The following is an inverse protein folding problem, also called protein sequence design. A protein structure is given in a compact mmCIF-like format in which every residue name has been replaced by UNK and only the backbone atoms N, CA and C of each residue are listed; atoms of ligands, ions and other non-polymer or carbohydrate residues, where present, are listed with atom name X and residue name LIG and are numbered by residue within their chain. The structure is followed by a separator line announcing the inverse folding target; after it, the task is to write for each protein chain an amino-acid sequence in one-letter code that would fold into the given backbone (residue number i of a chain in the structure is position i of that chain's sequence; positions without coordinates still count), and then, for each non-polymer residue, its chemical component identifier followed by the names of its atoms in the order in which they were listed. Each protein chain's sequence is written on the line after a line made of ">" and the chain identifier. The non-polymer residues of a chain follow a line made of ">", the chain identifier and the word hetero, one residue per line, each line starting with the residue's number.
data_IF_774637600348
#
_entry.id   IF_774637600348
#
_cell.length_a   1.000
_cell.length_b   1.000
_cell.length_c   1.000
_cell.angle_alpha   90.00
_cell.angle_beta   90.00
_cell.angle_gamma   90.00
#
_symmetry.space_group_name_H-M   'P 1'
#
loop_
_entity.id
_entity.type
_entity.pdbx_description
1 polymer ?
#
# COMPACT_ATOMS: atom_id res chain seq x y z
N UNK A 1 30.85 28.59 3.01
CA UNK A 1 30.80 28.01 4.19
C UNK A 1 29.97 26.44 3.69
N UNK A 2 31.20 25.29 4.50
CA UNK A 2 30.95 23.84 4.37
C UNK A 2 29.55 23.14 4.72
N UNK A 3 29.59 22.65 3.66
CA UNK A 3 27.90 21.92 3.00
C UNK A 3 28.76 20.72 3.25
N UNK A 4 29.48 19.83 4.07
CA UNK A 4 29.95 18.28 4.06
C UNK A 4 28.71 17.74 5.05
N UNK A 5 27.65 17.45 4.64
CA UNK A 5 27.09 16.13 4.81
C UNK A 5 27.03 15.00 3.90
N UNK A 6 28.26 14.51 4.05
CA UNK A 6 28.89 13.12 3.04
C UNK A 6 27.90 12.00 3.91
N UNK A 7 27.70 11.33 3.30
CA UNK A 7 26.29 9.67 3.49
C UNK A 7 27.74 8.85 4.31
N UNK A 8 27.03 8.87 5.56
CA UNK A 8 27.75 8.01 6.38
C UNK A 8 26.60 6.76 7.08
N UNK A 9 25.57 6.48 6.18
CA UNK A 9 25.04 5.31 6.31
C UNK A 9 25.28 4.17 5.62
N UNK A 10 25.97 3.95 5.99
CA UNK A 10 26.49 2.05 5.20
C UNK A 10 27.85 1.80 5.85
N UNK A 11 28.02 1.84 7.14
CA UNK A 11 29.26 1.42 7.79
C UNK A 11 28.74 0.76 9.29
N UNK A 12 27.99 0.52 9.80
CA UNK A 12 27.68 0.18 10.86
C UNK A 12 26.27 -1.35 10.78
N UNK A 13 27.01 -2.58 10.16
CA UNK A 13 26.75 -3.71 10.19
C UNK A 13 27.73 -3.83 11.42
N UNK A 14 27.64 -3.57 12.58
CA UNK A 14 28.33 -3.97 13.68
C UNK A 14 28.19 -5.41 14.17
N UNK A 15 29.56 -6.04 14.12
CA UNK A 15 29.52 -7.33 14.32
C UNK A 15 29.00 -7.42 16.24
N UNK A 16 28.17 -7.54 16.86
CA UNK A 16 27.46 -7.77 17.63
C UNK A 16 27.32 -9.25 18.07
N UNK A 17 28.59 -9.96 18.89
CA UNK A 17 27.81 -11.50 19.36
C UNK A 17 27.22 -11.27 20.62
N UNK A 18 25.72 -11.75 20.43
CA UNK A 18 25.00 -12.21 21.47
C UNK A 18 24.72 -13.27 21.58
N UNK A 19 24.89 -13.53 22.66
CA UNK A 19 24.52 -15.22 23.47
C UNK A 19 23.66 -15.86 23.49
N UNK A 20 22.27 -15.04 22.91
CA UNK A 20 21.38 -15.35 23.05
C UNK A 20 20.92 -16.37 22.17
N UNK A 21 20.52 -17.60 22.43
CA UNK A 21 20.11 -18.72 21.21
C UNK A 21 18.87 -18.38 20.35
N UNK A 22 19.16 -17.97 19.13
CA UNK A 22 18.04 -18.04 18.42
C UNK A 22 17.51 -19.32 17.79
N UNK A 23 15.94 -19.13 17.18
CA UNK A 23 15.15 -18.63 17.05
C UNK A 23 14.78 -18.24 18.38
N UNK A 24 14.35 -16.98 18.76
CA UNK A 24 13.08 -16.55 19.95
C UNK A 24 12.30 -16.13 19.83
N UNK A 25 10.96 -16.51 19.93
CA UNK A 25 9.56 -15.70 20.12
C UNK A 25 9.07 -15.27 21.02
N UNK A 26 8.72 -13.82 21.08
CA UNK A 26 7.86 -12.99 21.97
C UNK A 26 6.64 -12.74 21.35
N UNK A 27 5.32 -13.64 22.25
CA UNK A 27 4.09 -13.64 21.80
C UNK A 27 3.21 -12.85 23.06
N UNK A 28 2.11 -12.18 22.39
CA UNK A 28 1.07 -11.20 23.02
C UNK A 28 -0.26 -11.86 22.26
N UNK A 29 -1.30 -12.95 22.28
CA UNK A 29 -2.14 -13.10 22.14
C UNK A 29 -3.08 -13.18 23.11
N UNK A 30 -3.31 -11.77 23.38
CA UNK A 30 -4.58 -11.11 24.39
C UNK A 30 -5.80 -12.09 23.43
N UNK A 31 -6.55 -13.08 24.34
CA UNK A 31 -7.93 -13.31 23.96
C UNK A 31 -8.51 -12.16 24.21
N UNK A 32 -9.61 -12.03 23.72
CA UNK A 32 -10.38 -10.96 23.47
C UNK A 32 -11.23 -11.57 24.91
N UNK A 33 -11.07 -10.52 26.07
CA UNK A 33 -12.11 -11.03 27.00
C UNK A 33 -13.25 -10.95 26.79
N UNK A 34 -13.97 -11.50 26.37
CA UNK A 34 -15.75 -11.33 25.94
C UNK A 34 -15.85 -11.03 24.81
N UNK A 35 -16.83 -12.36 24.19
CA UNK A 35 -17.63 -12.59 23.66
C UNK A 35 -17.67 -14.37 23.16
N UNK A 36 -17.60 -15.12 23.93
CA UNK A 36 -18.30 -16.49 23.26
C UNK A 36 -18.66 -16.89 22.29
N UNK A 37 -19.00 -15.99 21.49
CA UNK A 37 -20.01 -15.39 20.52
C UNK A 37 -20.26 -14.95 19.11
N UNK A 38 -18.49 -14.36 19.24
CA UNK A 38 -18.58 -13.41 18.05
C UNK A 38 -16.80 -13.95 17.62
N UNK A 39 -16.95 -14.70 16.33
CA UNK A 39 -15.97 -15.45 15.87
C UNK A 39 -14.86 -14.68 15.56
N UNK A 40 -15.19 -13.30 14.69
CA UNK A 40 -14.43 -12.20 14.32
C UNK A 40 -14.21 -10.76 14.88
N UNK A 41 -13.37 -11.35 16.04
CA UNK A 41 -12.90 -10.29 16.75
C UNK A 41 -11.54 -10.11 16.14
N UNK A 42 -11.25 -8.93 14.76
CA UNK A 42 -9.98 -8.14 14.54
C UNK A 42 -9.18 -7.47 14.98
N UNK A 43 -8.31 -8.13 15.40
CA UNK A 43 -7.01 -7.12 16.06
C UNK A 43 -5.91 -7.29 15.04
N UNK A 44 -5.86 -6.17 14.43
CA UNK A 44 -4.21 -5.57 13.87
C UNK A 44 -3.51 -5.80 14.52
N UNK A 45 -3.31 -5.14 15.92
CA UNK A 45 -2.09 -5.65 16.55
C UNK A 45 -0.91 -6.66 16.34
N UNK A 46 0.61 -6.20 16.30
CA UNK A 46 1.09 -7.45 16.38
C UNK A 46 0.95 -7.77 17.71
N UNK A 47 1.60 -9.16 17.43
CA UNK A 47 0.40 -10.31 18.30
C UNK A 47 1.85 -11.00 18.32
N UNK A 48 3.04 -10.98 17.67
CA UNK A 48 4.17 -11.50 17.72
C UNK A 48 5.19 -10.79 17.30
N UNK A 49 6.65 -11.35 18.41
CA UNK A 49 8.12 -10.67 17.49
C UNK A 49 8.74 -11.99 17.76
N UNK A 50 9.75 -12.09 16.64
CA UNK A 50 10.21 -13.16 16.10
C UNK A 50 12.02 -12.77 16.32
N UNK A 51 13.17 -12.95 17.08
CA UNK A 51 14.14 -12.93 16.74
C UNK A 51 14.56 -13.88 16.07
N UNK A 52 14.53 -14.25 14.72
CA UNK A 52 14.68 -15.26 13.81
C UNK A 52 15.93 -15.37 13.69
N UNK A 53 16.94 -14.83 13.41
CA UNK A 53 18.88 -15.01 13.88
C UNK A 53 19.42 -13.86 14.75
N UNK A 54 20.31 -13.58 14.93
CA UNK A 54 21.33 -13.06 15.64
C UNK A 54 21.30 -11.29 15.25
N UNK A 55 20.53 -10.89 14.28
CA UNK A 55 20.40 -9.92 13.50
C UNK A 55 19.44 -9.56 12.81
N UNK A 56 18.31 -10.74 12.41
CA UNK A 56 16.96 -10.29 11.95
C UNK A 56 15.80 -10.59 12.67
N UNK A 57 14.80 -10.13 12.27
CA UNK A 57 13.44 -10.25 13.42
C UNK A 57 11.92 -10.31 12.22
N UNK A 58 10.98 -10.75 12.64
CA UNK A 58 9.87 -10.76 12.46
C UNK A 58 8.63 -10.38 13.28
N UNK A 59 8.10 -9.43 12.89
CA UNK A 59 6.96 -9.25 13.54
C UNK A 59 5.27 -9.59 12.88
N UNK A 60 4.63 -10.25 13.79
CA UNK A 60 3.40 -10.98 12.76
C UNK A 60 2.26 -10.19 13.66
N UNK A 61 1.45 -10.12 12.52
CA UNK A 61 -0.43 -9.62 13.13
C UNK A 61 -1.04 -10.31 12.48
N UNK A 62 -1.97 -10.88 13.26
CA UNK A 62 -2.97 -12.36 13.19
C UNK A 62 -4.66 -11.69 13.02
N UNK A 63 -4.50 -10.28 12.84
CA UNK A 63 -6.02 -9.87 12.62
C UNK A 63 -7.70 -10.81 12.48
N UNK A 64 -7.44 -12.17 12.10
CA UNK A 64 -8.16 -12.87 12.04
C UNK A 64 -7.21 -14.09 11.94
N UNK A 65 -7.29 -14.74 13.40
CA UNK A 65 -6.13 -15.91 13.20
C UNK A 65 -6.78 -17.15 12.65
N UNK A 66 -7.88 -17.26 11.81
CA UNK A 66 -8.41 -18.73 11.41
C UNK A 66 -7.94 -18.22 9.83
N UNK A 67 -7.65 -17.59 9.37
CA UNK A 67 -7.87 -16.54 7.98
C UNK A 67 -6.57 -15.94 7.88
N UNK A 68 -5.22 -17.03 7.71
CA UNK A 68 -4.06 -16.74 6.61
C UNK A 68 -3.67 -15.78 5.86
N UNK A 69 -5.13 -15.26 4.88
CA UNK A 69 -5.09 -14.18 3.82
C UNK A 69 -4.78 -12.92 4.71
N UNK A 70 -5.51 -12.60 5.75
CA UNK A 70 -5.36 -11.14 6.18
C UNK A 70 -4.00 -11.21 7.44
N UNK A 71 -2.97 -11.99 7.18
CA UNK A 71 -2.16 -12.22 8.07
C UNK A 71 -0.84 -11.68 7.81
N UNK A 72 -0.33 -10.61 8.40
CA UNK A 72 0.68 -9.41 7.82
C UNK A 72 1.61 -9.75 8.53
N UNK A 73 3.08 -9.93 7.91
CA UNK A 73 4.34 -10.34 8.35
C UNK A 73 5.02 -8.85 7.69
N UNK A 74 5.98 -8.11 9.02
CA UNK A 74 7.49 -7.10 8.53
C UNK A 74 8.44 -7.83 9.01
N UNK A 75 9.54 -7.79 8.28
CA UNK A 75 10.85 -8.19 9.01
C UNK A 75 11.73 -6.98 8.43
N UNK A 76 12.84 -7.18 9.05
CA UNK A 76 14.10 -6.41 8.70
C UNK A 76 15.08 -7.00 10.31
N UNK A 77 16.39 -6.39 10.49
CA UNK A 77 16.72 -6.03 11.45
C UNK A 77 16.64 -5.73 12.36
N UNK A 78 17.39 -5.93 13.58
CA UNK A 78 17.69 -5.55 15.32
C UNK A 78 19.08 -5.44 15.73
N UNK A 79 18.82 -4.57 16.96
CA UNK A 79 20.30 -4.57 17.81
C UNK A 79 19.67 -4.15 19.20
N UNK A 80 20.44 -4.55 19.96
CA UNK A 80 20.66 -4.49 21.75
C UNK A 80 21.12 -3.79 21.63
N UNK A 81 21.50 -3.04 22.94
CA UNK A 81 22.19 -2.26 23.56
C UNK A 81 21.53 -2.03 25.24
N UNK A 82 22.00 -2.55 26.08
CA UNK A 82 21.74 -2.89 27.28
C UNK A 82 20.69 -4.04 27.60
N UNK A 83 19.35 -3.07 28.00
CA UNK A 83 18.09 -3.59 27.57
C UNK A 83 17.30 -3.51 26.72
N UNK A 84 17.29 -2.22 25.59
CA UNK A 84 17.04 -1.32 25.10
C UNK A 84 17.31 -2.48 23.73
N UNK A 85 16.25 -3.36 23.00
CA UNK A 85 16.28 -3.62 21.54
C UNK A 85 15.81 -2.70 20.60
N UNK A 86 16.57 -2.82 19.42
CA UNK A 86 16.12 -1.60 18.41
C UNK A 86 15.91 -2.55 17.01
N UNK A 87 14.66 -2.58 16.71
CA UNK A 87 13.96 -2.70 15.10
C UNK A 87 13.88 -2.54 14.15
N UNK A 88 14.61 -2.40 13.13
CA UNK A 88 15.27 -1.76 11.64
C UNK A 88 14.52 -1.82 10.76
N UNK A 89 13.56 -1.90 9.65
CA UNK A 89 12.72 -1.91 9.04
C UNK A 89 12.34 -1.10 7.91
N UNK A 90 12.12 -1.72 6.88
CA UNK A 90 12.20 -0.58 5.30
C UNK A 90 11.41 -1.24 4.65
N UNK A 91 10.46 0.01 3.57
CA UNK A 91 9.58 -0.44 2.76
C UNK A 91 9.88 0.53 1.79
N UNK A 92 9.09 0.33 0.87
CA UNK A 92 9.00 1.32 -0.54
C UNK A 92 7.83 2.00 -0.51
N UNK A 93 7.34 3.24 -0.63
CA UNK A 93 6.20 4.04 -1.49
C UNK A 93 6.50 4.42 -2.45
N UNK A 94 5.99 4.55 -3.42
CA UNK A 94 5.36 4.67 -5.10
C UNK A 94 4.35 5.61 -5.06
N UNK A 95 4.36 6.58 -6.08
CA UNK A 95 3.67 8.08 -6.14
C UNK A 95 2.83 6.92 -7.13
N UNK A 96 1.99 7.64 -7.57
CA UNK A 96 0.28 7.25 -8.56
C UNK A 96 1.42 6.86 -10.05
N UNK A 97 1.28 5.73 -10.95
CA UNK A 97 1.57 5.60 -11.95
C UNK A 97 1.09 6.06 -13.38
N UNK A 98 -0.48 6.88 -12.34
CA UNK A 98 -1.35 7.83 -13.53
C UNK A 98 -1.61 9.19 -13.13
N UNK A 99 -1.87 10.45 -13.65
CA UNK A 99 -2.46 11.87 -13.76
C UNK A 99 -3.74 12.35 -14.81
N UNK A 100 -4.69 12.65 -14.47
CA UNK A 100 -5.43 12.88 -14.89
C UNK A 100 -5.58 14.48 -15.11
N UNK A 101 -5.72 14.67 -16.87
CA UNK A 101 -6.66 16.36 -17.08
C UNK A 101 -7.75 16.13 -17.80
N UNK A 102 -8.73 16.59 -16.78
CA UNK A 102 -9.86 17.08 -17.49
C UNK A 102 -10.64 18.08 -17.98
N UNK A 103 -11.37 17.69 -18.88
CA UNK A 103 -11.98 18.81 -19.99
C UNK A 103 -13.53 18.44 -19.88
N UNK A 104 -14.26 19.65 -20.46
CA UNK A 104 -15.91 19.09 -20.52
C UNK A 104 -16.68 19.73 -22.02
N UNK A 105 -17.12 18.87 -23.09
CA UNK A 105 -17.41 19.15 -24.11
C UNK A 105 -18.96 18.84 -24.07
N UNK A 106 -19.76 19.77 -23.83
CA UNK A 106 -21.55 19.97 -23.99
C UNK A 106 -22.37 19.11 -24.86
N UNK A 107 -21.57 19.55 -26.01
CA UNK A 107 -21.63 19.09 -27.33
C UNK A 107 -21.29 16.92 -27.44
N UNK A 108 -20.68 16.66 -26.97
CA UNK A 108 -20.38 14.95 -26.93
C UNK A 108 -21.31 14.54 -26.19
N UNK A 109 -21.70 13.56 -26.70
CA UNK A 109 -22.36 12.48 -25.64
C UNK A 109 -21.67 10.79 -25.81
N UNK A 110 -20.50 11.27 -25.78
CA UNK A 110 -19.79 10.32 -25.09
C UNK A 110 -18.19 10.79 -24.14
N UNK A 111 -17.90 9.79 -23.58
CA UNK A 111 -16.43 9.88 -22.71
C UNK A 111 -14.80 10.01 -23.57
N UNK A 112 -14.56 10.84 -24.05
CA UNK A 112 -13.27 10.35 -24.62
C UNK A 112 -11.96 10.48 -24.22
N UNK A 113 -11.12 9.48 -23.97
CA UNK A 113 -10.15 9.06 -22.60
C UNK A 113 -8.83 9.21 -23.84
N UNK A 114 -8.02 9.82 -23.83
CA UNK A 114 -6.70 10.28 -24.09
C UNK A 114 -5.68 9.60 -23.82
N UNK A 115 -5.06 8.26 -24.09
CA UNK A 115 -3.56 7.75 -22.94
C UNK A 115 -2.28 8.01 -23.76
N UNK A 116 -1.35 8.72 -23.14
CA UNK A 116 -0.17 9.25 -23.73
C UNK A 116 0.49 8.77 -21.91
N UNK A 117 1.94 9.04 -22.66
CA UNK A 117 3.36 8.71 -21.61
C UNK A 117 3.31 10.22 -21.03
N UNK A 118 4.53 10.11 -19.46
CA UNK A 118 5.00 11.94 -19.46
C UNK A 118 6.49 12.25 -20.47
N UNK A 119 6.73 11.20 -20.88
CA UNK A 119 8.05 11.59 -21.89
C UNK A 119 7.74 11.05 -23.04
N UNK A 120 6.78 10.93 -23.55
CA UNK A 120 6.25 10.76 -24.76
C UNK A 120 6.87 9.66 -25.37
N UNK A 121 7.12 8.59 -24.18
CA UNK A 121 7.27 7.14 -25.20
C UNK A 121 6.32 6.92 -26.04
N UNK A 122 6.64 5.92 -26.73
CA UNK A 122 5.49 5.50 -27.73
C UNK A 122 4.50 4.00 -27.11
N UNK A 123 3.24 4.17 -26.87
CA UNK A 123 2.22 3.31 -26.94
C UNK A 123 2.33 2.41 -27.69
N UNK A 124 1.99 0.90 -27.38
CA UNK A 124 2.44 -0.08 -28.54
C UNK A 124 1.12 -1.17 -28.36
N UNK A 125 0.26 -1.45 -27.10
CA UNK A 125 -0.89 -1.73 -26.71
C UNK A 125 -2.36 -1.02 -27.42
N UNK A 126 -3.01 -1.80 -28.59
CA UNK A 126 -4.33 -1.32 -28.59
C UNK A 126 -5.30 -1.88 -27.69
N UNK A 127 -5.40 -2.86 -26.69
CA UNK A 127 -5.79 -3.38 -25.75
C UNK A 127 -6.09 -3.01 -24.49
N UNK A 128 -6.80 -2.34 -23.69
CA UNK A 128 -7.34 -1.75 -22.80
C UNK A 128 -8.88 -2.08 -21.93
N UNK A 129 -8.47 -2.75 -20.65
CA UNK A 129 -9.86 -3.21 -20.29
C UNK A 129 -10.16 -1.63 -19.22
N UNK A 130 -11.86 -2.30 -19.29
CA UNK A 130 -12.26 -0.62 -18.44
C UNK A 130 -13.15 -1.26 -17.54
N UNK A 131 -13.47 -0.52 -16.21
CA UNK A 131 -14.26 -0.75 -15.30
C UNK A 131 -15.45 0.52 -15.00
N UNK A 132 -17.13 0.29 -15.06
CA UNK A 132 -17.36 1.46 -14.37
C UNK A 132 -17.54 1.09 -13.21
N UNK A 133 -17.66 1.85 -12.08
CA UNK A 133 -17.66 2.10 -10.69
C UNK A 133 -18.79 3.19 -10.28
N UNK A 134 -19.82 2.47 -9.59
CA UNK A 134 -21.09 3.32 -9.52
C UNK A 134 -21.44 3.77 -7.92
N UNK A 135 -21.57 4.61 -7.12
CA UNK A 135 -22.30 5.55 -6.03
C UNK A 135 -23.30 4.21 -5.99
N UNK A 136 -23.02 3.08 -5.69
CA UNK A 136 -24.17 2.01 -5.00
C UNK A 136 -23.41 1.31 -3.36
N UNK A 137 -24.04 1.43 -2.20
CA UNK A 137 -23.75 1.23 -0.96
C UNK A 137 -23.17 -1.00 -1.48
N UNK A 138 -22.61 -0.92 -2.10
CA UNK A 138 -22.30 -2.32 -2.29
C UNK A 138 -20.80 -2.86 -2.85
N UNK A 139 -21.11 -4.01 -2.46
CA UNK A 139 -19.20 -4.56 -2.81
C UNK A 139 -19.12 -4.63 -4.01
N UNK A 140 -17.15 -4.40 -4.28
CA UNK A 140 -16.53 -4.13 -5.22
C UNK A 140 -16.68 -5.20 -6.16
N UNK A 141 -17.34 -5.82 -6.83
CA UNK A 141 -17.50 -6.25 -7.98
C UNK A 141 -17.76 -5.63 -9.02
N UNK A 142 -16.97 -5.16 -10.08
CA UNK A 142 -16.93 -4.64 -11.07
C UNK A 142 -16.78 -5.75 -12.08
N UNK A 143 -17.63 -5.14 -13.65
CA UNK A 143 -17.83 -6.05 -15.03
C UNK A 143 -16.46 -5.18 -15.63
N UNK A 144 -15.58 -6.34 -15.81
CA UNK A 144 -14.55 -5.29 -16.82
C UNK A 144 -15.01 -5.76 -18.15
N UNK A 145 -14.77 -4.52 -18.71
CA UNK A 145 -14.84 -4.70 -20.61
C UNK A 145 -13.38 -4.30 -21.19
N UNK A 146 -13.19 -5.43 -21.87
CA UNK A 146 -12.28 -5.63 -23.03
C UNK A 146 -12.62 -4.56 -24.42
N UNK A 147 -11.80 -3.41 -24.49
CA UNK A 147 -11.74 -2.15 -25.68
C UNK A 147 -10.33 -2.23 -26.09
N UNK A 148 -10.88 -1.74 -27.22
CA UNK A 148 -10.27 -1.61 -28.65
C UNK A 148 -9.45 0.03 -28.85
N UNK A 149 -8.38 0.37 -28.17
CA UNK A 149 -7.85 1.97 -28.74
C UNK A 149 -7.78 2.16 -30.60
N UNK A 150 -8.49 3.31 -30.92
CA UNK A 150 -7.87 3.71 -31.77
C UNK A 150 -6.20 4.24 -32.15
N UNK A 151 -6.04 4.47 -33.43
CA UNK A 151 -4.58 4.76 -33.93
C UNK A 151 -3.85 5.64 -32.69
N UNK A 152 -4.35 6.74 -32.81
CA UNK A 152 -3.74 7.91 -31.80
C UNK A 152 -3.68 7.43 -30.55
N UNK A 153 -4.23 6.25 -29.50
CA UNK A 153 -4.52 6.06 -28.52
C UNK A 153 -5.61 6.61 -27.85
N UNK A 154 -6.92 6.96 -28.45
CA UNK A 154 -8.14 7.10 -28.08
C UNK A 154 -9.09 6.33 -28.02
N UNK A 155 -9.93 6.61 -27.20
CA UNK A 155 -11.27 5.68 -26.50
C UNK A 155 -12.57 6.97 -27.15
N UNK A 156 -13.48 6.57 -27.30
CA UNK A 156 -15.04 6.99 -27.13
C UNK A 156 -15.60 5.93 -26.97
N UNK A 157 -16.55 6.11 -25.81
CA UNK A 157 -17.65 5.38 -25.12
C UNK A 157 -18.83 6.27 -24.63
N UNK A 158 -19.86 5.43 -25.94
CA UNK A 158 -20.77 6.49 -26.07
C UNK A 158 -21.85 6.41 -25.00
N UNK A 159 -22.15 7.66 -23.75
CA UNK A 159 -22.92 7.39 -22.67
C UNK A 159 -24.16 6.55 -22.35
N UNK A 160 -24.44 6.27 -23.89
CA UNK A 160 -26.16 5.27 -23.61
C UNK A 160 -25.50 4.10 -23.45
N UNK A 161 -23.78 3.58 -23.86
CA UNK A 161 -23.32 2.07 -23.83
C UNK A 161 -23.29 1.95 -22.25
N UNK A 162 -22.98 3.34 -21.30
CA UNK A 162 -22.86 3.08 -20.03
C UNK A 162 -24.14 2.92 -19.15
N UNK A 163 -24.32 1.07 -18.37
CA UNK A 163 -25.01 0.76 -17.66
C UNK A 163 -24.96 2.65 -16.47
N UNK A 164 -26.64 2.91 -16.11
CA UNK A 164 -26.54 3.70 -14.84
C UNK A 164 -25.73 4.80 -14.43
N UNK A 165 -25.13 5.53 -15.67
CA UNK A 165 -24.67 6.64 -16.18
C UNK A 165 -24.82 7.61 -15.26
N UNK A 166 -25.81 8.03 -14.75
CA UNK A 166 -25.83 8.74 -13.89
C UNK A 166 -25.70 8.57 -12.37
N UNK A 167 -25.13 7.09 -11.62
CA UNK A 167 -24.74 6.94 -10.79
C UNK A 167 -23.03 6.85 -11.05
N UNK A 168 -22.75 6.84 -12.19
CA UNK A 168 -21.30 6.82 -12.57
C UNK A 168 -20.25 7.31 -11.43
N UNK A 169 -19.53 6.89 -10.82
CA UNK A 169 -18.07 7.29 -9.56
C UNK A 169 -17.13 7.49 -10.38
N UNK A 170 -16.39 6.82 -11.15
CA UNK A 170 -15.38 6.60 -11.41
C UNK A 170 -15.61 5.51 -12.64
N UNK A 171 -14.28 6.02 -14.12
CA UNK A 171 -13.86 4.62 -14.43
C UNK A 171 -12.35 4.29 -14.28
N UNK A 172 -12.64 2.95 -13.90
CA UNK A 172 -11.16 1.98 -13.66
C UNK A 172 -10.77 1.96 -15.19
N UNK A 173 -9.26 2.02 -15.27
CA UNK A 173 -8.56 1.24 -16.57
C UNK A 173 -7.90 0.64 -16.15
N UNK A 174 -7.33 -0.60 -16.97
CA UNK A 174 -6.30 -1.29 -16.94
C UNK A 174 -5.62 -1.66 -18.16
N UNK A 175 -4.02 -0.91 -18.18
CA UNK A 175 -3.40 -0.95 -19.62
C UNK A 175 -2.32 -2.24 -19.30
N UNK A 176 -1.55 -2.52 -20.35
CA UNK A 176 -0.57 -3.49 -20.55
C UNK A 176 0.58 -2.44 -21.58
N UNK A 177 1.60 -2.19 -21.05
CA UNK A 177 2.79 -2.12 -21.48
C UNK A 177 3.18 -2.99 -21.93
N UNK A 178 4.07 -2.52 -23.09
CA UNK A 178 5.29 -4.18 -24.00
C UNK A 178 6.08 -4.32 -23.38
N UNK A 179 6.63 -4.16 -22.50
CA UNK A 179 7.36 -4.77 -21.20
C UNK A 179 6.79 -5.55 -20.71
N UNK A 180 5.21 -5.46 -20.48
CA UNK A 180 4.48 -6.70 -19.27
C UNK A 180 3.57 -5.77 -18.24
N UNK A 181 4.36 -4.95 -18.30
CA UNK A 181 4.13 -3.96 -17.10
C UNK A 181 2.75 -3.23 -16.80
N UNK A 182 1.99 -3.35 -16.15
CA UNK A 182 0.33 -2.96 -15.71
C UNK A 182 0.70 -1.49 -15.71
N UNK A 183 -0.35 -0.91 -15.79
CA UNK A 183 -0.79 0.21 -15.43
C UNK A 183 -2.09 0.44 -15.10
N UNK A 184 -2.80 1.17 -13.90
CA UNK A 184 -4.10 1.17 -13.97
C UNK A 184 -4.63 2.45 -12.74
N UNK A 185 -5.69 2.68 -12.65
CA UNK A 185 -5.90 3.89 -12.23
C UNK A 185 -7.71 3.80 -12.70
N UNK A 186 -8.16 4.59 -11.34
CA UNK A 186 -9.63 5.34 -11.18
C UNK A 186 -9.79 6.56 -11.75
N UNK A 187 -10.51 6.80 -12.92
CA UNK A 187 -10.34 8.79 -13.45
C UNK A 187 -11.71 8.69 -12.80
N UNK A 188 -11.77 9.59 -12.04
CA UNK A 188 -12.36 10.35 -10.75
C UNK A 188 -12.66 11.55 -10.97
N UNK A 189 -13.81 12.19 -10.77
CA UNK A 189 -13.65 13.89 -10.53
C UNK A 189 -13.63 13.94 -9.26
N UNK A 190 -14.09 13.19 -7.92
CA UNK A 190 -14.24 13.56 -6.53
C UNK A 190 -12.92 12.52 -5.91
N UNK A 191 -12.95 12.67 -4.83
CA UNK A 191 -11.89 12.32 -3.93
C UNK A 191 -12.67 10.92 -3.26
N UNK A 192 -13.73 10.90 -3.34
CA UNK A 192 -13.90 9.40 -3.28
C UNK A 192 -13.99 8.39 -4.26
N UNK A 193 -13.28 7.66 -4.66
CA UNK A 193 -13.78 6.63 -6.25
C UNK A 193 -14.78 5.70 -5.75
N UNK A 194 -15.78 5.73 -5.02
CA UNK A 194 -17.18 5.06 -4.99
C UNK A 194 -18.54 6.11 -4.66
N UNK A 195 -18.27 6.95 -4.15
CA UNK A 195 -19.00 8.33 -4.20
C UNK A 195 -19.22 9.52 -5.27
N UNK A 196 -20.34 9.58 -5.86
CA UNK A 196 -20.63 10.74 -6.86
C UNK A 196 -20.89 11.93 -6.07
N UNK A 197 -20.12 13.24 -6.42
CA UNK A 197 -20.45 13.96 -5.90
C UNK A 197 -20.62 15.21 -6.66
N UNK A 198 -19.79 15.06 -8.19
CA UNK A 198 -19.92 15.16 -9.68
C UNK A 198 -20.60 14.74 -10.24
N UNK A 199 -20.78 15.42 -11.72
CA UNK A 199 -20.59 14.55 -13.09
C UNK A 199 -18.83 14.38 -13.40
N UNK A 200 -18.48 13.40 -13.80
CA UNK A 200 -17.44 13.16 -14.71
C UNK A 200 -17.18 13.71 -15.47
N UNK A 201 -15.75 15.30 -16.07
CA UNK A 201 -15.68 15.17 -16.98
C UNK A 201 -15.54 14.71 -18.09
N UNK A 202 -15.91 14.96 -19.31
CA UNK A 202 -16.26 13.98 -21.05
C UNK A 202 -14.91 14.02 -21.89
N UNK A 203 -14.09 15.03 -21.85
CA UNK A 203 -12.73 14.53 -22.16
C UNK A 203 -12.10 14.55 -21.36
N UNK A 204 -10.91 13.20 -21.41
CA UNK A 204 -10.20 12.66 -20.40
C UNK A 204 -8.60 12.23 -20.64
N UNK A 205 -7.68 12.85 -20.65
CA UNK A 205 -6.40 12.61 -20.54
C UNK A 205 -5.55 11.65 -19.07
N UNK A 206 -5.16 11.07 -19.81
CA UNK A 206 -4.42 9.46 -19.11
C UNK A 206 -3.18 9.86 -19.47
N UNK A 207 -2.01 10.42 -18.37
CA UNK A 207 -1.20 10.53 -18.52
C UNK A 207 -0.03 9.33 -17.96
N UNK A 208 0.17 8.46 -18.41
CA UNK A 208 0.90 7.37 -17.73
C UNK A 208 2.43 7.85 -17.15
N UNK A 209 2.85 7.82 -16.04
CA UNK A 209 4.00 8.11 -15.55
C UNK A 209 5.11 7.11 -15.52
N UNK A 210 6.19 7.34 -16.69
CA UNK A 210 6.95 5.89 -16.97
C UNK A 210 7.72 5.67 -15.72
N UNK A 211 8.32 6.61 -14.85
CA UNK A 211 8.88 5.93 -13.84
C UNK A 211 8.25 6.86 -12.51
N UNK A 212 7.01 6.20 -11.95
CA UNK A 212 6.69 7.45 -10.50
C UNK A 212 7.81 7.69 -9.53
N UNK A 213 7.83 8.39 -9.00
CA UNK A 213 8.55 8.97 -7.43
C UNK A 213 8.83 7.53 -6.84
N UNK A 214 9.56 7.41 -6.06
CA UNK A 214 9.48 6.33 -5.11
C UNK A 214 10.69 7.05 -3.63
N UNK A 215 10.12 6.70 -2.45
CA UNK A 215 10.69 6.96 -1.29
C UNK A 215 10.69 5.57 -0.50
N UNK A 216 12.05 5.32 -0.29
CA UNK A 216 12.23 4.35 1.03
C UNK A 216 12.02 5.34 2.48
N UNK A 217 10.76 4.53 3.16
CA UNK A 217 10.16 4.54 4.26
C UNK A 217 11.13 3.59 5.13
N UNK A 218 12.50 3.98 6.42
CA UNK A 218 13.11 3.89 7.36
C UNK A 218 12.05 3.37 8.54
N UNK A 219 11.74 2.54 9.44
CA UNK A 219 10.96 2.62 10.78
C UNK A 219 12.23 1.77 11.96
N UNK A 220 11.69 2.66 13.06
CA UNK A 220 12.39 1.96 14.25
C UNK A 220 11.34 1.79 15.23
N UNK A 221 11.61 0.79 15.74
CA UNK A 221 10.87 0.35 16.70
C UNK A 221 11.34 0.02 18.37
N UNK A 222 11.21 0.60 18.88
CA UNK A 222 12.13 0.69 20.00
C UNK A 222 11.49 -0.51 21.16
N UNK A 223 12.15 -1.19 22.14
CA UNK A 223 11.47 -1.63 22.80
C UNK A 223 12.54 -1.93 24.20
N UNK A 224 11.82 -2.34 25.16
CA UNK A 224 12.87 -3.04 26.27
C UNK A 224 12.32 -4.23 26.68
N UNK A 225 13.58 -5.03 27.44
CA UNK A 225 13.55 -6.00 27.52
C UNK A 225 13.70 -6.36 29.05
N UNK A 226 12.61 -6.57 30.11
CA UNK A 226 12.25 -6.73 31.03
C UNK A 226 11.80 -7.95 31.32
N UNK A 227 12.27 -8.87 32.45
CA UNK A 227 12.22 -9.98 33.00
C UNK A 227 11.36 -11.07 31.66
N UNK A 228 12.08 -11.43 31.04
CA UNK A 228 11.82 -12.32 29.74
C UNK A 228 10.35 -11.41 28.88
N UNK A 229 10.47 -10.48 28.94
CA UNK A 229 9.33 -9.37 28.30
C UNK A 229 9.65 -8.66 27.46
N UNK A 230 9.15 -8.12 26.26
CA UNK A 230 9.69 -7.05 25.52
C UNK A 230 8.45 -6.15 25.80
N UNK A 231 8.58 -5.06 25.83
CA UNK A 231 7.90 -3.85 25.97
C UNK A 231 8.15 -2.86 24.76
N UNK A 232 6.99 -2.64 24.12
CA UNK A 232 7.62 -1.65 22.98
C UNK A 232 7.41 -0.11 23.55
N UNK A 233 8.07 0.48 23.40
CA UNK A 233 8.16 2.17 24.14
C UNK A 233 7.80 3.25 22.84
N UNK A 234 8.32 2.76 21.48
CA UNK A 234 7.93 3.64 20.29
C UNK A 234 8.49 3.42 18.90
N UNK A 235 7.42 3.44 18.01
CA UNK A 235 7.80 3.15 16.52
C UNK A 235 7.60 4.55 15.73
N UNK A 236 8.72 5.09 14.85
CA UNK A 236 8.73 6.03 14.21
C UNK A 236 9.70 6.08 12.94
N UNK A 237 8.80 6.52 11.76
CA UNK A 237 9.58 6.52 10.46
C UNK A 237 9.73 7.36 10.32
N UNK A 238 10.90 8.34 9.33
CA UNK A 238 10.92 9.08 8.44
C UNK A 238 10.28 9.62 7.94
N UNK A 239 9.65 11.29 8.06
CA UNK A 239 8.90 11.96 6.83
C UNK A 239 8.96 11.61 5.51
N UNK A 240 8.25 11.17 4.79
CA UNK A 240 7.99 11.44 3.12
C UNK A 240 7.18 12.42 2.93
N UNK A 241 7.46 13.13 1.50
CA UNK A 241 7.28 14.20 0.79
C UNK A 241 5.81 13.06 -0.35
N UNK A 242 5.72 12.06 -0.24
CA UNK A 242 4.73 10.86 -1.02
C UNK A 242 3.43 10.85 0.20
N UNK A 243 2.62 10.40 -0.16
CA UNK A 243 1.59 10.21 0.41
C UNK A 243 2.35 8.70 1.21
N UNK A 244 1.92 8.24 2.17
CA UNK A 244 2.47 6.54 2.86
C UNK A 244 0.89 6.22 3.34
N UNK A 245 0.27 5.73 2.63
CA UNK A 245 -1.00 4.81 2.84
C UNK A 245 -0.46 3.47 3.70
N UNK A 246 0.47 3.10 3.84
CA UNK A 246 1.40 1.89 4.72
C UNK A 246 0.31 1.32 5.79
N UNK A 247 0.09 1.05 6.28
CA UNK A 247 -0.63 0.69 7.12
C UNK A 247 -0.04 0.72 8.75
N UNK A 248 -0.49 1.62 9.87
CA UNK A 248 0.60 1.83 10.92
C UNK A 248 0.98 0.50 11.95
N UNK A 249 2.38 0.35 12.55
CA UNK A 249 2.34 -0.65 13.05
C UNK A 249 1.56 -0.30 14.64
N UNK A 250 0.44 -0.88 15.05
CA UNK A 250 -0.09 -1.30 16.20
C UNK A 250 0.67 -2.25 17.03
N UNK A 251 1.18 -2.04 18.43
CA UNK A 251 1.49 -2.65 19.05
C UNK A 251 0.66 -2.81 20.77
N UNK A 252 1.14 -4.11 20.98
CA UNK A 252 0.21 -4.49 22.46
C UNK A 252 1.50 -4.21 23.53
N UNK A 253 0.93 -3.63 24.86
CA UNK A 253 1.94 -3.10 25.86
C UNK A 253 2.84 -3.95 25.81
N UNK A 254 2.97 -5.42 26.29
CA UNK A 254 3.82 -6.37 26.48
C UNK A 254 3.80 -7.41 25.87
N UNK A 255 4.98 -8.34 25.45
CA UNK A 255 5.11 -9.73 24.65
C UNK A 255 5.45 -10.57 25.89
N UNK A 256 5.37 -11.75 25.90
CA UNK A 256 5.83 -12.28 26.49
C UNK A 256 7.03 -13.79 25.65
N UNK A 257 7.96 -14.20 26.41
CA UNK A 257 8.88 -15.24 26.00
C UNK A 257 8.06 -16.72 25.62
N UNK A 258 7.96 -16.87 24.35
CA UNK A 258 7.27 -18.21 24.16
C UNK A 258 8.25 -19.47 24.82
N UNK A 259 7.31 -20.12 25.78
CA UNK A 259 8.40 -21.32 26.46
C UNK A 259 8.05 -22.49 25.61
N UNK A 260 9.56 -22.75 25.50
CA UNK A 260 10.16 -24.08 24.62
C UNK A 260 9.09 -24.75 25.45
#
# INVERSE_FOLDING_TARGET
>A
MKNTFAILISLLIGQSIFGQKTPISYVNYEKVKGNSNNPLVVDNRISQISLTSKTEFEFWSYPVPSSCLTWREYNGTWERKNDTIFFYDKYEIIASDSEFSFSTSDKNKFYQLEFKTDKGSELTSKNINLAFVYDLDSDWDFEEYEMTLENDFSLKIPFEEIPNINKLASIRFLYYLENGEKRFGFISADETLTEKEKDLPNLIEVTFIEQPEKEIVNRITKAILIDNRIKIISSQKNNTNLADETSELIFKDYYKKESE
#
